data_IF_184191979990
#
_entry.id   IF_184191979990
#
_cell.length_a   1.000
_cell.length_b   1.000
_cell.length_c   1.000
_cell.angle_alpha   90.00
_cell.angle_beta   90.00
_cell.angle_gamma   90.00
#
_symmetry.space_group_name_H-M   'P 1'
#
loop_
_entity.id
_entity.type
_entity.pdbx_description
1 polymer ?
#
# COMPACT_ATOMS: atom_id res chain seq x y z
N UNK A 1 -19.32 -21.80 51.51
CA UNK A 1 -19.79 -23.14 52.17
C UNK A 1 -21.19 -23.56 51.85
N UNK A 2 -21.41 -25.03 51.76
CA UNK A 2 -22.87 -25.55 51.50
C UNK A 2 -23.40 -25.11 50.38
N UNK A 3 -24.04 -25.74 49.53
CA UNK A 3 -24.04 -27.51 49.00
C UNK A 3 -25.26 -28.12 47.78
N UNK A 4 -24.73 -28.72 46.90
CA UNK A 4 -25.85 -29.38 46.29
C UNK A 4 -26.62 -30.17 47.09
N UNK A 5 -28.12 -29.78 46.57
CA UNK A 5 -28.61 -31.28 46.69
C UNK A 5 -30.11 -31.31 45.82
N UNK A 6 -29.56 -32.05 44.65
CA UNK A 6 -30.07 -33.29 44.24
C UNK A 6 -31.77 -33.41 43.84
N UNK A 7 -31.89 -33.24 42.79
CA UNK A 7 -33.09 -33.94 42.12
C UNK A 7 -33.10 -34.92 41.14
N UNK A 8 -33.11 -36.20 41.65
CA UNK A 8 -32.95 -37.50 42.00
C UNK A 8 -33.89 -37.54 40.26
N UNK A 9 -33.43 -38.77 39.14
CA UNK A 9 -34.27 -38.74 38.24
C UNK A 9 -35.29 -40.13 38.57
N UNK A 10 -36.89 -39.44 37.69
CA UNK A 10 -37.34 -41.00 37.53
C UNK A 10 -37.27 -41.83 37.20
N UNK A 11 -37.61 -42.80 36.91
CA UNK A 11 -36.85 -44.18 36.11
C UNK A 11 -38.09 -44.04 34.63
N UNK A 12 -37.13 -44.76 33.42
CA UNK A 12 -37.25 -45.88 32.69
C UNK A 12 -38.27 -45.69 32.14
N UNK A 13 -38.29 -44.79 31.35
CA UNK A 13 -39.33 -44.71 29.89
C UNK A 13 -38.68 -45.38 28.66
N UNK A 14 -38.19 -46.26 28.40
CA UNK A 14 -37.99 -46.99 27.55
C UNK A 14 -38.10 -45.95 25.95
N UNK A 15 -37.48 -44.95 25.52
CA UNK A 15 -37.96 -43.93 24.43
C UNK A 15 -38.02 -44.96 22.87
N UNK A 16 -39.28 -44.67 22.17
CA UNK A 16 -39.23 -45.34 21.10
C UNK A 16 -37.67 -45.06 20.30
N UNK A 17 -37.44 -46.39 19.39
CA UNK A 17 -35.92 -45.97 18.68
C UNK A 17 -36.23 -44.79 17.12
N UNK A 18 -37.27 -44.14 17.39
CA UNK A 18 -37.76 -43.70 16.03
C UNK A 18 -37.93 -42.22 16.93
N UNK A 19 -37.95 -41.81 18.20
CA UNK A 19 -37.93 -40.46 18.45
C UNK A 19 -36.96 -39.55 18.79
N UNK A 20 -36.83 -38.48 17.58
CA UNK A 20 -36.07 -37.25 18.03
C UNK A 20 -35.65 -37.07 19.23
N UNK A 21 -33.97 -36.95 19.66
CA UNK A 21 -33.60 -36.56 20.40
C UNK A 21 -33.80 -34.72 20.89
N UNK A 22 -34.48 -34.39 22.09
CA UNK A 22 -34.83 -33.54 22.92
C UNK A 22 -34.28 -32.40 23.12
N UNK A 23 -33.02 -32.26 22.55
CA UNK A 23 -31.84 -31.34 23.05
C UNK A 23 -32.19 -29.85 22.32
N UNK A 24 -32.05 -29.10 23.07
CA UNK A 24 -32.32 -27.31 22.21
C UNK A 24 -31.50 -27.26 21.14
N UNK A 25 -30.65 -28.06 20.57
CA UNK A 25 -30.41 -27.85 19.25
C UNK A 25 -30.64 -28.61 18.43
N UNK A 26 -31.02 -29.59 18.64
CA UNK A 26 -31.68 -30.20 17.24
C UNK A 26 -33.44 -30.03 17.03
N UNK A 27 -33.98 -29.51 18.03
CA UNK A 27 -35.06 -29.05 18.22
C UNK A 27 -35.32 -27.67 17.79
N UNK A 28 -34.02 -26.86 17.63
CA UNK A 28 -33.95 -25.47 17.36
C UNK A 28 -34.52 -24.75 18.33
N UNK A 29 -34.76 -24.68 19.51
CA UNK A 29 -35.47 -23.92 20.93
C UNK A 29 -33.91 -23.08 21.45
N UNK A 30 -33.33 -23.13 20.56
CA UNK A 30 -31.71 -22.15 20.66
C UNK A 30 -32.39 -20.74 21.41
N UNK A 31 -31.72 -20.61 22.11
CA UNK A 31 -32.05 -18.84 23.15
C UNK A 31 -31.69 -18.33 21.65
N UNK A 32 -32.48 -17.47 20.79
CA UNK A 32 -32.07 -16.83 19.86
C UNK A 32 -32.15 -14.82 20.58
N UNK A 33 -31.38 -14.31 20.34
CA UNK A 33 -32.07 -12.86 19.91
C UNK A 33 -32.52 -12.25 18.65
N UNK A 34 -33.69 -11.78 18.92
CA UNK A 34 -34.83 -11.58 17.36
C UNK A 34 -34.80 -10.22 17.37
N UNK A 35 -33.57 -9.24 16.79
CA UNK A 35 -34.27 -7.93 17.11
C UNK A 35 -35.14 -7.44 15.96
N UNK A 36 -36.02 -6.91 16.53
CA UNK A 36 -37.24 -6.18 15.40
C UNK A 36 -36.63 -4.91 15.27
N UNK A 37 -36.46 -4.53 14.14
CA UNK A 37 -36.13 -2.96 13.22
C UNK A 37 -37.41 -2.32 13.40
N UNK A 38 -37.53 -1.48 14.41
CA UNK A 38 -38.43 -0.23 14.73
C UNK A 38 -37.99 0.93 13.85
N UNK A 39 -39.25 1.74 13.14
CA UNK A 39 -38.64 2.76 12.64
C UNK A 39 -37.81 4.03 13.56
N UNK A 40 -38.40 4.03 14.83
CA UNK A 40 -37.16 4.48 15.79
C UNK A 40 -35.98 3.75 15.94
N UNK A 41 -36.12 3.18 16.46
CA UNK A 41 -34.52 1.92 16.48
C UNK A 41 -33.81 2.42 15.29
N UNK A 42 -34.24 2.84 13.96
CA UNK A 42 -33.40 2.61 12.91
C UNK A 42 -32.79 3.68 12.63
N UNK A 43 -33.81 4.95 12.98
CA UNK A 43 -33.57 6.64 13.03
C UNK A 43 -32.93 6.75 13.99
N UNK A 44 -32.89 6.46 15.14
CA UNK A 44 -31.98 7.09 16.21
C UNK A 44 -30.26 6.70 15.80
N UNK A 45 -30.49 4.83 14.85
CA UNK A 45 -28.90 4.37 14.77
C UNK A 45 -28.34 5.28 13.73
N UNK A 46 -29.33 5.44 12.74
CA UNK A 46 -28.33 6.51 11.78
C UNK A 46 -28.10 8.01 12.06
N UNK A 47 -28.63 8.77 12.95
CA UNK A 47 -28.59 9.63 13.55
C UNK A 47 -27.13 10.13 14.52
N UNK A 48 -26.72 8.79 15.33
CA UNK A 48 -25.79 8.37 15.91
C UNK A 48 -24.46 8.20 14.96
N UNK A 49 -24.61 7.28 13.99
CA UNK A 49 -23.69 7.20 13.06
C UNK A 49 -23.25 7.99 12.19
N UNK A 50 -24.82 8.89 11.78
CA UNK A 50 -23.96 10.21 11.10
C UNK A 50 -23.38 11.22 11.94
N UNK A 51 -23.71 11.59 12.91
CA UNK A 51 -22.94 12.67 14.28
C UNK A 51 -21.62 11.76 14.27
N UNK A 52 -21.15 11.02 14.16
CA UNK A 52 -19.92 10.34 14.43
C UNK A 52 -19.08 10.27 13.23
N UNK A 53 -19.56 9.73 12.13
CA UNK A 53 -18.98 10.24 10.60
C UNK A 53 -18.38 11.78 10.34
N UNK A 54 -19.52 12.26 10.92
CA UNK A 54 -19.94 14.19 10.78
C UNK A 54 -18.09 14.12 12.03
N UNK A 55 -18.23 14.01 12.79
CA UNK A 55 -16.90 14.66 13.79
C UNK A 55 -16.16 13.75 13.01
N UNK A 56 -16.03 12.75 12.23
CA UNK A 56 -14.14 11.75 12.19
C UNK A 56 -14.18 12.77 10.54
N UNK A 57 -15.01 13.02 9.83
CA UNK A 57 -15.08 13.75 8.60
C UNK A 57 -14.31 15.04 9.09
N UNK A 58 -14.57 15.50 9.64
CA UNK A 58 -14.29 17.08 9.68
C UNK A 58 -12.97 16.67 10.73
N UNK A 59 -12.61 15.97 11.68
CA UNK A 59 -11.11 16.02 12.26
C UNK A 59 -10.39 15.38 11.16
N UNK A 60 -10.63 14.73 10.26
CA UNK A 60 -9.87 13.61 8.61
C UNK A 60 -9.66 14.81 7.82
N UNK A 61 -10.66 16.31 7.36
CA UNK A 61 -10.17 16.98 6.35
C UNK A 61 -9.55 18.33 7.37
N UNK A 62 -9.40 18.50 8.70
CA UNK A 62 -8.61 19.46 9.00
C UNK A 62 -7.07 18.91 9.30
N UNK A 63 -7.01 17.43 9.52
CA UNK A 63 -5.96 17.03 9.07
C UNK A 63 -5.01 16.69 8.18
N UNK A 64 -5.76 16.77 6.98
CA UNK A 64 -5.12 16.39 5.75
C UNK A 64 -5.28 17.97 5.60
N UNK A 65 -5.73 19.16 5.22
CA UNK A 65 -5.45 20.27 5.09
C UNK A 65 -3.97 20.98 5.74
N UNK A 66 -3.84 20.34 7.07
CA UNK A 66 -2.40 20.44 7.36
C UNK A 66 -1.15 20.28 6.65
N UNK A 67 -1.43 19.30 5.85
CA UNK A 67 -0.17 18.88 5.12
C UNK A 67 0.01 19.62 4.02
N UNK A 68 1.61 20.11 4.01
CA UNK A 68 1.94 20.91 3.11
C UNK A 68 2.90 20.13 1.88
N UNK A 69 2.12 20.11 0.96
CA UNK A 69 2.99 19.92 -0.24
C UNK A 69 3.65 20.30 -1.48
N UNK A 70 4.50 20.80 -2.33
CA UNK A 70 5.05 21.31 -3.64
C UNK A 70 5.05 20.44 -4.34
N UNK A 71 4.47 20.12 -5.50
CA UNK A 71 4.22 19.39 -6.80
C UNK A 71 4.88 20.18 -7.49
N UNK A 72 6.01 19.92 -8.50
CA UNK A 72 6.90 20.14 -9.07
C UNK A 72 6.63 19.06 -10.50
N UNK A 73 6.25 19.22 -11.84
CA UNK A 73 6.70 18.97 -13.05
C UNK A 73 7.58 19.23 -13.58
N UNK A 74 8.89 18.36 -13.95
CA UNK A 74 10.04 18.92 -14.24
C UNK A 74 9.98 17.91 -15.44
N UNK A 75 9.19 17.76 -16.11
CA UNK A 75 9.05 16.91 -17.69
C UNK A 75 8.97 18.02 -18.63
N UNK A 76 7.79 19.30 -18.76
CA UNK A 76 7.61 20.44 -19.55
C UNK A 76 9.21 21.29 -19.35
N UNK A 77 9.69 21.41 -18.31
CA UNK A 77 10.51 22.11 -17.42
C UNK A 77 12.07 21.75 -18.60
N UNK A 78 12.18 20.51 -18.08
CA UNK A 78 13.44 20.02 -18.64
C UNK A 78 13.07 19.34 -20.55
N UNK A 79 12.62 19.78 -20.65
CA UNK A 79 12.18 19.14 -22.50
C UNK A 79 13.07 18.81 -22.91
N UNK A 80 14.28 19.16 -23.01
CA UNK A 80 15.47 18.85 -24.00
C UNK A 80 16.17 17.55 -23.41
N UNK A 81 15.59 17.24 -21.81
CA UNK A 81 16.56 15.96 -21.41
C UNK A 81 15.35 15.16 -21.67
N UNK A 82 14.18 15.53 -21.21
CA UNK A 82 12.40 14.33 -21.70
C UNK A 82 12.51 14.12 -23.34
N UNK A 83 12.64 14.96 -24.13
CA UNK A 83 12.97 14.49 -25.68
C UNK A 83 14.37 13.55 -25.91
N UNK A 84 15.20 13.89 -25.48
CA UNK A 84 16.31 13.06 -25.59
C UNK A 84 15.86 11.17 -24.54
N UNK A 85 15.12 11.37 -24.19
CA UNK A 85 15.07 10.08 -23.59
C UNK A 85 13.65 9.13 -24.04
N UNK A 86 12.93 9.83 -24.87
CA UNK A 86 11.89 9.19 -25.91
C UNK A 86 12.49 7.83 -26.81
N UNK A 87 13.95 8.30 -26.76
CA UNK A 87 15.08 6.81 -28.09
C UNK A 87 15.58 6.66 -26.56
N UNK A 88 14.73 5.17 -26.09
CA UNK A 88 15.52 4.34 -25.45
C UNK A 88 17.40 4.20 -25.36
N UNK A 89 17.82 4.07 -26.51
CA UNK A 89 18.82 3.96 -26.65
C UNK A 89 19.85 5.03 -26.24
N UNK A 90 19.28 6.00 -26.07
CA UNK A 90 20.11 7.26 -25.33
C UNK A 90 20.30 7.03 -23.40
N UNK A 91 20.02 5.90 -22.80
CA UNK A 91 19.22 5.25 -21.92
C UNK A 91 20.93 5.32 -21.27
N UNK A 92 22.17 5.55 -21.87
CA UNK A 92 23.92 6.23 -20.79
C UNK A 92 24.49 7.64 -21.23
N UNK A 93 23.37 8.41 -22.12
CA UNK A 93 23.90 9.96 -22.26
C UNK A 93 23.07 10.92 -21.20
N UNK A 94 24.09 11.53 -20.26
CA UNK A 94 24.15 12.27 -19.06
C UNK A 94 22.70 13.58 -19.57
N UNK A 95 22.23 14.18 -18.97
CA UNK A 95 21.72 15.40 -19.10
C UNK A 95 21.36 15.96 -17.94
N UNK A 96 21.88 17.47 -17.65
CA UNK A 96 20.98 17.97 -16.50
C UNK A 96 20.19 19.06 -16.72
N UNK A 97 19.28 19.34 -15.35
CA UNK A 97 18.11 20.04 -15.84
C UNK A 97 17.94 20.56 -14.38
N UNK A 98 17.81 22.39 -14.45
CA UNK A 98 18.04 22.93 -12.98
C UNK A 98 16.60 23.70 -13.08
N UNK A 99 15.54 23.42 -11.93
CA UNK A 99 14.14 23.85 -11.89
C UNK A 99 14.58 24.97 -10.42
N UNK A 100 14.37 26.03 -10.57
CA UNK A 100 14.04 26.87 -9.31
C UNK A 100 13.11 26.83 -9.05
N UNK A 101 12.72 26.63 -7.40
CA UNK A 101 10.93 26.86 -6.97
C UNK A 101 11.32 27.47 -6.00
N UNK A 102 10.55 28.51 -5.19
CA UNK A 102 10.47 28.88 -4.19
C UNK A 102 9.53 28.42 -3.31
N UNK A 103 9.87 28.41 -1.60
CA UNK A 103 9.34 27.93 -0.76
C UNK A 103 8.13 29.21 -0.42
N UNK A 104 6.97 28.82 -0.62
CA UNK A 104 5.98 30.53 -0.38
C UNK A 104 5.51 30.76 1.81
N UNK A 105 5.76 29.19 2.87
CA UNK A 105 5.83 28.48 3.80
C UNK A 105 6.65 27.73 4.41
N UNK A 106 7.28 27.88 5.70
CA UNK A 106 8.02 26.81 5.98
C UNK A 106 7.41 25.60 5.85
N UNK A 107 7.92 24.33 5.61
CA UNK A 107 7.31 23.31 5.94
C UNK A 107 7.83 22.86 7.55
N UNK A 108 7.48 22.72 8.19
CA UNK A 108 7.43 21.70 9.75
C UNK A 108 7.52 20.40 10.14
N UNK A 109 8.20 19.86 10.44
CA UNK A 109 8.16 18.45 10.88
C UNK A 109 8.97 17.72 9.52
N UNK A 110 9.31 16.42 9.47
CA UNK A 110 9.92 15.92 8.31
C UNK A 110 9.82 15.64 7.03
N UNK A 111 10.20 15.95 6.43
CA UNK A 111 9.90 16.49 4.15
C UNK A 111 10.44 15.20 3.64
N UNK A 112 9.65 14.32 3.37
CA UNK A 112 9.39 13.69 2.29
C UNK A 112 9.64 13.70 0.84
N UNK A 113 10.54 13.61 0.18
CA UNK A 113 10.47 13.40 -1.40
C UNK A 113 10.03 12.06 -2.00
N UNK A 114 9.36 12.73 -2.96
CA UNK A 114 8.58 11.96 -4.18
C UNK A 114 8.33 11.90 -5.30
N UNK A 115 8.91 10.94 -6.14
CA UNK A 115 8.99 11.09 -7.25
C UNK A 115 7.49 10.38 -7.80
N UNK A 116 6.52 11.33 -8.98
CA UNK A 116 5.58 10.81 -9.44
C UNK A 116 5.74 10.48 -11.16
N UNK A 117 5.13 9.56 -11.38
CA UNK A 117 5.16 8.73 -12.83
C UNK A 117 3.68 8.78 -13.15
N UNK A 118 3.31 9.61 -14.40
CA UNK A 118 2.46 9.52 -15.45
C UNK A 118 2.14 8.41 -16.42
N UNK A 119 1.08 7.75 -16.72
CA UNK A 119 1.61 6.85 -18.39
C UNK A 119 2.23 6.00 -18.09
N UNK A 120 2.41 5.76 -16.73
CA UNK A 120 3.10 4.68 -16.55
C UNK A 120 2.07 3.43 -15.89
N UNK A 121 2.17 1.66 -16.46
CA UNK A 121 1.26 1.06 -16.25
C UNK A 121 1.76 0.13 -15.48
N UNK A 122 2.47 0.21 -14.28
CA UNK A 122 3.01 -0.40 -13.24
C UNK A 122 1.85 -1.36 -12.75
N UNK A 123 0.52 -1.68 -12.97
CA UNK A 123 -0.51 -2.82 -12.74
C UNK A 123 -0.51 -3.31 -13.53
N UNK A 124 0.32 -3.79 -15.03
CA UNK A 124 -0.36 -4.15 -15.92
C UNK A 124 -0.12 -5.93 -15.67
N UNK A 125 -0.91 -6.63 -15.72
CA UNK A 125 -0.37 -8.15 -15.37
C UNK A 125 0.92 -8.55 -15.86
N UNK A 126 1.28 -8.53 -16.87
CA UNK A 126 2.57 -9.27 -17.49
C UNK A 126 3.54 -8.69 -16.68
N UNK A 127 3.64 -7.33 -16.49
CA UNK A 127 4.85 -6.44 -15.82
C UNK A 127 4.99 -6.72 -14.23
N UNK A 128 3.69 -6.98 -13.85
CA UNK A 128 3.80 -7.39 -12.16
C UNK A 128 4.35 -8.89 -12.08
N UNK A 129 4.04 -9.35 -13.19
CA UNK A 129 4.60 -10.85 -12.89
C UNK A 129 6.41 -11.27 -13.30
N UNK A 130 6.43 -9.89 -14.22
CA UNK A 130 7.83 -10.01 -14.57
C UNK A 130 9.06 -9.78 -13.41
N UNK A 131 9.30 -10.72 -12.55
CA UNK A 131 10.40 -10.76 -11.79
C UNK A 131 10.31 -11.91 -11.18
N UNK A 132 11.54 -12.21 -10.47
CA UNK A 132 12.65 -13.60 -9.70
C UNK A 132 12.19 -13.32 -8.17
N UNK A 133 10.96 -13.85 -7.40
CA UNK A 133 11.64 -13.49 -6.42
C UNK A 133 12.37 -14.60 -5.27
N UNK A 134 12.70 -15.31 -5.77
CA UNK A 134 14.07 -16.26 -4.93
C UNK A 134 15.33 -15.52 -5.81
N UNK A 135 15.10 -15.13 -7.03
CA UNK A 135 16.56 -14.18 -7.37
C UNK A 135 16.72 -13.21 -6.09
N UNK A 136 15.54 -12.04 -5.74
CA UNK A 136 15.71 -11.30 -4.76
C UNK A 136 16.02 -11.55 -3.43
N UNK A 137 15.85 -12.81 -3.05
CA UNK A 137 15.73 -13.36 -1.62
C UNK A 137 17.40 -14.07 -2.14
N UNK A 138 18.61 -13.56 -2.72
CA UNK A 138 19.55 -14.26 -3.14
C UNK A 138 20.16 -15.10 -3.48
N UNK A 139 18.81 -16.41 -3.35
CA UNK A 139 19.03 -17.60 -4.24
C UNK A 139 19.53 -17.69 -5.25
N UNK A 140 20.32 -19.13 -5.59
CA UNK A 140 20.77 -19.17 -7.44
C UNK A 140 19.42 -20.40 -7.94
N UNK A 141 18.86 -19.66 -8.77
CA UNK A 141 18.29 -19.65 -9.74
C UNK A 141 18.15 -20.14 -10.96
N UNK A 142 17.62 -21.08 -11.35
CA UNK A 142 17.54 -21.11 -13.54
C UNK A 142 16.68 -20.38 -13.71
N UNK A 143 17.20 -19.44 -14.05
CA UNK A 143 16.27 -18.15 -14.84
C UNK A 143 15.06 -18.50 -16.24
N UNK A 144 15.45 -19.47 -16.77
CA UNK A 144 14.75 -20.23 -17.73
C UNK A 144 13.68 -20.33 -17.72
N UNK A 145 12.92 -20.93 -16.53
CA UNK A 145 11.94 -21.19 -15.64
C UNK A 145 11.44 -20.31 -15.21
N UNK A 146 11.79 -19.12 -15.00
CA UNK A 146 10.91 -17.61 -14.84
C UNK A 146 9.98 -16.82 -15.42
N UNK A 147 9.45 -16.07 -14.99
CA UNK A 147 8.51 -15.38 -15.28
C UNK A 147 9.19 -13.81 -16.16
N UNK A 148 10.22 -14.06 -16.18
CA UNK A 148 11.11 -12.74 -16.30
C UNK A 148 11.59 -12.60 -17.82
N UNK A 149 11.03 -13.42 -18.54
CA UNK A 149 11.04 -13.27 -19.85
C UNK A 149 10.36 -11.79 -20.42
N UNK A 150 10.31 -11.31 -21.50
CA UNK A 150 12.15 -11.00 -22.43
C UNK A 150 13.23 -10.85 -21.59
N UNK A 151 13.10 -10.53 -20.35
CA UNK A 151 14.36 -9.63 -19.96
C UNK A 151 15.19 -10.85 -18.77
N UNK A 152 14.97 -11.58 -19.49
CA UNK A 152 15.85 -13.33 -18.61
C UNK A 152 17.24 -13.18 -18.44
N UNK A 153 17.97 -12.49 -19.93
CA UNK A 153 19.10 -13.32 -20.12
C UNK A 153 19.50 -11.63 -21.21
N UNK A 154 20.95 -11.54 -20.80
CA UNK A 154 21.24 -10.89 -21.83
C UNK A 154 21.85 -11.42 -23.33
N UNK A 155 22.38 -10.41 -24.19
CA UNK A 155 22.35 -11.05 -26.14
C UNK A 155 23.49 -12.12 -25.47
N UNK A 156 24.08 -12.20 -24.88
CA UNK A 156 25.67 -13.54 -24.79
C UNK A 156 25.32 -14.64 -24.16
N UNK A 157 24.03 -14.50 -23.44
CA UNK A 157 23.38 -15.94 -22.80
C UNK A 157 23.78 -15.58 -21.41
N UNK A 158 24.30 -14.23 -20.74
CA UNK A 158 24.31 -14.43 -19.15
C UNK A 158 23.30 -14.28 -18.67
N UNK A 159 22.57 -14.97 -17.30
CA UNK A 159 21.80 -14.50 -16.88
C UNK A 159 21.41 -12.89 -16.08
N UNK A 160 20.33 -12.25 -16.57
CA UNK A 160 20.00 -10.80 -16.01
C UNK A 160 20.03 -10.69 -14.99
N UNK A 161 20.60 -10.10 -13.73
CA UNK A 161 20.62 -10.09 -12.26
C UNK A 161 20.24 -8.38 -11.51
N UNK A 162 19.60 -7.79 -11.57
CA UNK A 162 17.88 -8.82 -11.40
C UNK A 162 17.12 -9.00 -12.70
N UNK A 163 16.63 -10.20 -12.73
CA UNK A 163 15.58 -10.64 -13.84
C UNK A 163 13.96 -9.64 -13.91
N UNK A 164 13.53 -9.63 -15.12
CA UNK A 164 12.38 -9.24 -15.07
C UNK A 164 12.06 -7.58 -15.73
N UNK A 165 11.01 -7.45 -16.03
CA UNK A 165 10.74 -5.80 -16.67
C UNK A 165 10.38 -4.53 -15.60
N UNK A 166 10.38 -5.13 -14.39
CA UNK A 166 10.53 -4.56 -13.38
C UNK A 166 12.08 -3.47 -13.06
N UNK A 167 12.61 -4.60 -12.99
CA UNK A 167 14.20 -4.13 -12.87
C UNK A 167 14.67 -2.92 -14.01
N UNK A 168 14.24 -3.89 -14.92
CA UNK A 168 14.62 -3.56 -16.68
C UNK A 168 14.34 -1.84 -16.30
N UNK A 169 12.98 -1.40 -15.97
CA UNK A 169 12.45 -0.32 -16.24
C UNK A 169 12.74 0.56 -14.64
N UNK A 170 13.64 0.37 -14.01
CA UNK A 170 14.31 1.13 -12.69
C UNK A 170 13.96 2.86 -13.19
N UNK A 171 13.68 3.83 -12.35
CA UNK A 171 14.03 4.88 -12.49
C UNK A 171 15.53 5.02 -12.23
N UNK A 172 16.06 6.24 -13.12
CA UNK A 172 17.44 6.44 -13.02
C UNK A 172 18.05 7.67 -12.82
N UNK A 173 16.52 8.67 -12.22
CA UNK A 173 16.95 9.97 -12.10
C UNK A 173 17.54 10.13 -10.77
N UNK A 174 18.03 10.89 -10.78
CA UNK A 174 19.30 11.31 -9.45
C UNK A 174 19.03 13.49 -9.52
N UNK A 175 18.77 13.38 -7.70
CA UNK A 175 18.25 14.93 -7.47
C UNK A 175 19.57 15.85 -7.08
N UNK A 176 19.50 16.40 -7.00
CA UNK A 176 20.60 17.55 -6.08
C UNK A 176 19.51 18.93 -5.71
N UNK A 177 19.38 19.43 -4.56
CA UNK A 177 18.64 20.28 -3.75
C UNK A 177 19.55 20.81 -3.11
N UNK A 178 20.29 22.38 -3.84
CA UNK A 178 21.09 23.06 -3.46
C UNK A 178 20.08 24.23 -2.64
N UNK A 179 21.06 24.74 -1.68
CA UNK A 179 20.42 25.64 -0.82
C UNK A 179 20.89 27.10 -0.95
N UNK A 180 20.90 28.16 -1.62
CA UNK A 180 21.28 29.43 -1.80
C UNK A 180 21.46 29.97 -0.17
N UNK A 181 22.84 30.43 0.37
CA UNK A 181 23.38 30.66 1.27
C UNK A 181 23.60 31.95 0.64
N UNK A 182 23.55 33.56 1.59
CA UNK A 182 24.17 34.31 1.64
C UNK A 182 25.73 34.80 1.30
N UNK A 183 26.04 33.42 1.76
CA UNK A 183 28.13 33.51 1.25
C UNK A 183 28.37 33.00 0.20
N UNK A 184 27.52 32.96 -0.78
CA UNK A 184 27.97 32.16 -2.29
C UNK A 184 28.26 30.91 -2.07
N UNK A 185 28.06 30.52 -1.11
CA UNK A 185 27.86 28.65 -0.79
C UNK A 185 26.89 27.87 -0.89
N UNK A 186 26.78 26.92 -1.68
CA UNK A 186 25.58 25.99 -2.12
C UNK A 186 25.71 24.83 -1.11
N UNK A 187 25.00 24.95 0.00
CA UNK A 187 24.82 24.17 0.93
C UNK A 187 23.66 22.95 0.49
N UNK A 188 24.54 21.44 0.33
CA UNK A 188 23.40 20.73 -0.05
C UNK A 188 22.18 20.01 1.12
N UNK A 189 21.32 20.20 0.93
CA UNK A 189 20.32 19.08 1.55
C UNK A 189 20.47 18.02 2.24
N UNK A 190 20.93 17.56 3.04
CA UNK A 190 20.96 16.38 3.53
C UNK A 190 19.79 15.21 3.33
N UNK A 191 19.52 14.05 2.38
CA UNK A 191 19.09 13.07 1.94
C UNK A 191 19.69 11.71 2.70
N UNK A 192 18.72 11.17 4.12
CA UNK A 192 19.40 10.23 4.48
C UNK A 192 18.80 8.84 3.29
N UNK A 193 19.44 8.57 2.93
CA UNK A 193 19.55 6.92 2.03
C UNK A 193 19.07 6.33 2.73
N UNK A 194 18.84 5.82 4.20
CA UNK A 194 18.44 4.41 4.92
C UNK A 194 16.97 5.01 5.28
N UNK A 195 15.97 3.65 5.47
CA UNK A 195 14.76 3.85 6.37
C UNK A 195 13.47 4.35 5.48
N UNK A 196 13.76 4.60 3.70
CA UNK A 196 12.83 4.68 3.01
C UNK A 196 11.86 3.43 2.22
N UNK A 197 12.42 2.39 3.01
CA UNK A 197 11.50 0.98 2.51
C UNK A 197 10.96 0.36 3.71
N UNK A 198 9.88 -0.41 3.56
CA UNK A 198 9.57 -0.88 4.49
C UNK A 198 10.07 -2.12 5.44
N UNK A 199 10.06 -2.46 6.68
CA UNK A 199 10.85 -3.06 7.15
C UNK A 199 10.42 -4.69 6.88
#
# INVERSE_FOLDING_TARGET
MKNKTNVLPREGEAQPSRCPDNSAFKQQRLPAWKPQLTIASVLSSFFLTGAFCLTVGVCLVLSANSVREIQIDYSDKCSDCSKLRENSSNWNKECHCSINFTLKEDILGDVFMYYGLQNFYQNHRRYVRSRSDAQLLGRNVNIQRSYCAPFSTYRNGTPMAPCGAIANSMFNGTWHLPLPLPDFFLKLFPYPRTGQTWY
#
